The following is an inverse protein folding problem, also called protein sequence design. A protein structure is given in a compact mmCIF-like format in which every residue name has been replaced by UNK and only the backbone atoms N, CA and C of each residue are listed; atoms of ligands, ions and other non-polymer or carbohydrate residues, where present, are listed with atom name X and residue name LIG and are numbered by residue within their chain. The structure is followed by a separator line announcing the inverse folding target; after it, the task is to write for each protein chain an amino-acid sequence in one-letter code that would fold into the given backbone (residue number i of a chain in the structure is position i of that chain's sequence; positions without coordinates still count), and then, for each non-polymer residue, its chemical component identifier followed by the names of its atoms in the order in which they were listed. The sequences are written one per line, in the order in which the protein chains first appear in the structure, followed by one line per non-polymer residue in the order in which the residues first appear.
data_IF_838725879673
#
_entry.id   IF_838725879673
#
_cell.length_a   1.000
_cell.length_b   1.000
_cell.length_c   1.000
_cell.angle_alpha   90.00
_cell.angle_beta   90.00
_cell.angle_gamma   90.00
#
_symmetry.space_group_name_H-M   'P 1'
#
loop_
_entity.id
_entity.type
_entity.pdbx_description
1 polymer ?
#
# COMPACT_ATOMS: atom_id res chain seq x y z
N UNK A 1 -3.82 74.20 -39.68
CA UNK A 1 -4.24 75.90 -39.45
C UNK A 1 -4.76 76.43 -39.30
N UNK A 2 -4.69 76.02 -37.61
CA UNK A 2 -5.60 76.80 -36.71
C UNK A 2 -5.02 76.82 -34.86
N UNK A 3 -3.34 76.73 -35.19
CA UNK A 3 -2.46 76.84 -33.94
C UNK A 3 -1.91 78.16 -33.98
N UNK A 4 -0.95 78.38 -34.89
CA UNK A 4 -0.33 78.97 -35.46
C UNK A 4 -0.37 80.75 -35.19
N UNK A 5 -1.92 80.95 -34.75
CA UNK A 5 -2.67 82.74 -34.13
C UNK A 5 -2.06 82.38 -32.60
N UNK A 6 -2.85 81.35 -32.18
CA UNK A 6 -2.17 81.39 -30.64
C UNK A 6 -1.13 81.60 -30.29
N UNK A 7 0.10 80.76 -30.85
CA UNK A 7 1.36 81.18 -30.19
C UNK A 7 1.70 82.50 -30.11
N UNK A 8 1.22 83.42 -31.39
CA UNK A 8 1.76 84.75 -31.85
C UNK A 8 1.33 85.87 -30.53
N UNK A 9 -0.33 85.73 -29.99
CA UNK A 9 -1.02 86.47 -29.15
C UNK A 9 0.01 86.05 -27.63
N UNK A 10 0.48 84.93 -27.16
CA UNK A 10 1.02 84.79 -25.90
C UNK A 10 2.45 85.35 -25.95
N UNK A 11 3.29 85.21 -27.53
CA UNK A 11 4.58 85.73 -27.41
C UNK A 11 4.70 87.42 -26.94
N UNK A 12 3.83 88.19 -27.26
CA UNK A 12 3.59 89.74 -27.07
C UNK A 12 3.57 90.19 -25.94
N UNK A 13 2.89 88.64 -24.63
CA UNK A 13 2.54 89.26 -23.44
C UNK A 13 3.87 89.02 -22.66
N UNK A 14 4.51 88.14 -22.67
CA UNK A 14 6.12 87.97 -22.12
C UNK A 14 6.98 87.80 -22.85
N UNK A 15 7.78 88.90 -23.52
CA UNK A 15 8.90 89.28 -24.16
C UNK A 15 10.26 88.47 -23.79
N UNK A 16 10.12 86.96 -23.95
CA UNK A 16 11.02 86.45 -23.71
C UNK A 16 10.88 84.99 -24.85
N UNK A 17 11.17 84.44 -25.83
CA UNK A 17 11.02 83.54 -26.78
C UNK A 17 10.77 82.54 -25.54
N UNK A 18 10.11 81.85 -26.21
CA UNK A 18 9.41 80.38 -25.76
C UNK A 18 10.25 79.57 -26.18
N UNK A 19 11.27 79.31 -24.80
CA UNK A 19 12.20 78.45 -25.26
C UNK A 19 11.88 77.11 -25.64
N UNK A 20 11.62 76.59 -26.96
CA UNK A 20 12.03 75.34 -27.63
C UNK A 20 13.08 74.32 -26.87
N UNK A 21 12.53 74.24 -25.94
CA UNK A 21 13.62 73.12 -24.95
C UNK A 21 13.92 71.66 -25.69
N UNK A 22 14.72 71.32 -26.22
CA UNK A 22 15.56 70.17 -26.54
C UNK A 22 14.59 69.54 -25.79
N UNK A 23 13.87 68.40 -26.07
CA UNK A 23 13.42 67.45 -25.66
C UNK A 23 14.40 66.17 -24.96
N UNK A 24 15.70 66.67 -24.64
CA UNK A 24 16.81 65.86 -24.27
C UNK A 24 16.32 66.16 -23.04
N UNK A 25 16.30 65.63 -22.10
CA UNK A 25 16.33 64.77 -20.47
C UNK A 25 16.97 63.80 -20.49
N UNK A 26 17.88 63.94 -21.23
CA UNK A 26 19.18 62.69 -21.26
C UNK A 26 19.34 61.63 -19.81
N UNK A 27 18.38 60.61 -19.61
CA UNK A 27 18.31 59.46 -18.60
C UNK A 27 19.83 59.12 -18.40
N UNK A 28 20.01 57.88 -17.62
CA UNK A 28 21.75 57.54 -17.95
C UNK A 28 22.00 56.78 -18.29
N UNK A 29 21.47 56.18 -19.11
CA UNK A 29 21.53 55.09 -19.97
C UNK A 29 21.28 55.33 -21.49
N UNK A 30 20.78 56.59 -22.05
CA UNK A 30 20.19 57.21 -23.14
C UNK A 30 19.37 55.61 -24.16
N UNK A 31 18.73 54.69 -23.92
CA UNK A 31 18.27 53.53 -24.28
C UNK A 31 16.52 54.14 -24.04
N UNK A 32 15.51 54.70 -23.38
CA UNK A 32 14.32 54.91 -23.59
C UNK A 32 14.11 56.33 -24.18
N UNK A 33 15.02 56.91 -24.73
CA UNK A 33 14.55 58.31 -25.38
C UNK A 33 14.99 57.50 -27.31
N UNK A 34 15.56 56.39 -27.98
CA UNK A 34 15.50 55.97 -28.89
C UNK A 34 14.24 55.34 -29.25
N UNK A 35 13.38 55.02 -28.46
CA UNK A 35 12.00 54.36 -28.56
C UNK A 35 10.96 55.38 -29.07
N UNK A 36 10.34 54.64 -29.89
CA UNK A 36 9.23 55.43 -30.86
C UNK A 36 8.42 55.71 -29.23
N UNK A 37 7.05 56.81 -29.61
CA UNK A 37 6.02 56.93 -28.30
C UNK A 37 5.43 55.39 -28.15
N UNK A 38 5.08 55.05 -29.08
CA UNK A 38 4.44 53.51 -29.05
C UNK A 38 4.84 52.53 -28.08
N UNK A 39 6.40 52.36 -28.17
CA UNK A 39 7.22 51.44 -27.60
C UNK A 39 8.08 51.66 -26.33
N UNK A 40 7.76 53.43 -26.20
CA UNK A 40 7.78 53.63 -24.50
C UNK A 40 6.90 53.31 -23.61
N UNK A 41 5.63 53.68 -24.88
CA UNK A 41 4.18 53.24 -23.72
C UNK A 41 4.17 51.70 -23.98
N UNK A 42 4.46 51.04 -24.82
CA UNK A 42 4.67 49.59 -24.25
C UNK A 42 5.55 49.65 -22.79
N UNK A 43 7.14 49.61 -22.93
CA UNK A 43 7.79 49.74 -21.99
C UNK A 43 7.18 49.82 -21.02
N UNK A 44 6.77 51.44 -20.65
CA UNK A 44 6.38 51.18 -19.13
C UNK A 44 4.79 50.77 -18.80
N UNK A 45 3.99 50.38 -19.85
CA UNK A 45 3.17 49.67 -19.13
C UNK A 45 3.70 47.87 -18.55
N UNK A 46 4.40 47.61 -19.62
CA UNK A 46 5.64 46.02 -19.33
C UNK A 46 6.19 46.42 -17.51
N UNK A 47 6.71 47.76 -17.42
CA UNK A 47 7.33 47.90 -16.38
C UNK A 47 6.32 48.12 -14.95
N UNK A 48 5.23 48.74 -15.11
CA UNK A 48 4.01 49.08 -14.36
C UNK A 48 3.48 47.55 -13.96
N UNK A 49 3.27 46.62 -14.85
CA UNK A 49 3.03 45.20 -15.19
C UNK A 49 3.41 44.69 -14.24
N UNK A 50 5.06 44.43 -14.03
CA UNK A 50 5.86 44.12 -13.27
C UNK A 50 6.20 44.43 -11.90
N UNK A 51 6.05 45.84 -12.06
CA UNK A 51 5.79 46.23 -10.52
C UNK A 51 4.88 45.95 -9.20
N UNK A 52 3.46 45.88 -10.28
CA UNK A 52 2.53 45.46 -9.46
C UNK A 52 1.94 44.10 -9.51
N UNK A 53 2.41 43.15 -10.49
CA UNK A 53 2.20 41.60 -10.29
C UNK A 53 3.52 41.16 -9.87
N UNK A 54 4.28 41.81 -9.54
CA UNK A 54 5.51 41.07 -8.60
C UNK A 54 5.29 40.14 -7.52
N UNK A 55 4.38 41.05 -6.60
CA UNK A 55 4.00 40.52 -5.51
C UNK A 55 2.75 39.35 -5.52
N UNK A 56 2.17 39.29 -6.44
CA UNK A 56 0.84 38.67 -7.26
C UNK A 56 1.65 36.78 -7.79
N UNK A 57 3.18 37.06 -8.67
CA UNK A 57 3.96 36.44 -9.27
C UNK A 57 4.50 35.34 -8.01
N UNK A 58 5.17 36.15 -7.29
CA UNK A 58 6.13 35.58 -5.87
C UNK A 58 4.79 34.59 -4.84
N UNK A 59 3.61 35.38 -4.65
CA UNK A 59 2.72 34.44 -4.14
C UNK A 59 2.11 33.29 -4.67
N UNK A 60 1.99 33.60 -5.57
CA UNK A 60 1.48 32.53 -6.85
C UNK A 60 2.40 31.21 -6.90
N UNK A 61 3.64 31.57 -7.04
CA UNK A 61 5.06 30.38 -6.86
C UNK A 61 5.43 29.92 -5.91
N UNK A 62 5.30 30.26 -4.63
CA UNK A 62 4.76 30.28 -3.63
C UNK A 62 3.88 29.20 -3.26
N UNK A 63 2.76 29.69 -3.32
CA UNK A 63 1.56 28.93 -3.33
C UNK A 63 1.81 27.52 -4.33
N UNK A 64 2.18 27.54 -5.31
CA UNK A 64 2.36 26.75 -6.38
C UNK A 64 3.45 25.64 -5.68
N UNK A 65 5.20 25.86 -5.01
CA UNK A 65 5.98 25.21 -4.37
C UNK A 65 5.41 24.66 -3.23
N UNK A 66 4.26 25.21 -2.34
CA UNK A 66 3.73 24.52 -1.53
C UNK A 66 2.83 23.49 -1.87
N UNK A 67 1.77 23.64 -2.48
CA UNK A 67 1.21 22.34 -3.64
C UNK A 67 2.35 21.19 -3.94
N UNK A 68 3.33 21.02 -4.85
CA UNK A 68 4.16 20.35 -5.03
C UNK A 68 5.03 19.49 -3.93
N UNK A 69 5.40 20.61 -3.04
CA UNK A 69 5.88 19.93 -1.82
C UNK A 69 5.07 19.18 -0.96
N UNK A 70 3.49 19.56 -0.49
CA UNK A 70 2.63 18.64 -0.28
C UNK A 70 2.43 17.18 -0.81
N UNK A 71 2.78 17.38 -2.28
CA UNK A 71 1.89 16.73 -3.02
C UNK A 71 3.10 15.66 -3.08
N UNK A 72 4.30 15.75 -3.09
CA UNK A 72 5.60 15.01 -2.64
C UNK A 72 5.66 14.17 -1.52
N UNK A 73 5.36 14.78 -0.45
CA UNK A 73 5.00 14.22 0.73
C UNK A 73 4.17 13.54 1.20
N UNK A 74 3.03 13.81 0.65
CA UNK A 74 1.86 12.79 -0.05
C UNK A 74 2.10 11.57 -0.38
N UNK A 75 2.70 11.51 -1.41
CA UNK A 75 3.26 10.62 -1.65
C UNK A 75 4.55 9.99 -1.63
N UNK A 76 5.13 10.77 -0.53
CA UNK A 76 6.30 9.70 0.27
C UNK A 76 5.71 8.98 1.32
N UNK A 77 4.65 9.59 2.10
CA UNK A 77 4.12 9.10 2.91
C UNK A 77 3.15 8.02 2.37
N UNK A 78 2.58 7.81 1.22
CA UNK A 78 2.02 6.39 0.58
C UNK A 78 2.86 5.56 0.75
N UNK A 79 4.03 6.01 -0.04
CA UNK A 79 4.61 4.33 -0.54
C UNK A 79 5.08 3.98 0.51
N UNK A 80 5.72 4.75 2.12
CA UNK A 80 5.69 3.80 3.22
C UNK A 80 4.74 3.51 3.77
N UNK A 81 3.56 3.79 3.53
CA UNK A 81 2.50 3.26 4.50
C UNK A 81 2.24 1.95 3.47
N UNK A 82 2.53 1.85 2.26
CA UNK A 82 2.40 0.44 1.04
C UNK A 82 3.45 -0.37 1.42
N UNK A 83 4.95 -0.10 2.18
CA UNK A 83 5.87 -0.67 2.25
C UNK A 83 5.71 -1.42 3.62
N UNK A 84 4.89 -0.43 4.50
CA UNK A 84 4.32 -1.12 5.96
C UNK A 84 3.32 -2.20 6.44
N UNK A 85 2.68 -1.61 5.54
CA UNK A 85 1.50 -2.89 4.96
C UNK A 85 2.11 -4.06 4.60
N UNK A 86 2.96 -3.76 3.18
CA UNK A 86 3.81 -5.06 2.76
C UNK A 86 4.67 -6.09 3.99
N UNK A 87 5.40 -4.95 4.85
CA UNK A 87 5.92 -5.56 5.98
C UNK A 87 5.21 -6.02 6.96
N UNK A 88 4.22 -5.63 7.48
CA UNK A 88 3.48 -6.23 8.56
C UNK A 88 2.58 -7.41 7.92
N UNK A 89 1.88 -7.51 6.55
CA UNK A 89 1.31 -8.46 5.88
C UNK A 89 2.15 -9.52 5.93
N UNK A 90 3.64 -9.73 5.42
CA UNK A 90 5.17 -10.60 5.36
C UNK A 90 5.65 -10.99 6.91
N UNK A 91 4.87 -10.43 7.94
CA UNK A 91 5.21 -10.85 8.92
C UNK A 91 4.30 -11.58 9.81
N UNK A 92 3.11 -10.78 9.44
CA UNK A 92 1.96 -11.95 9.75
C UNK A 92 1.73 -13.04 9.52
N UNK A 93 1.86 -13.18 8.49
CA UNK A 93 2.06 -14.44 7.35
C UNK A 93 2.89 -15.70 8.03
N UNK A 94 4.65 -15.17 8.16
CA UNK A 94 6.01 -15.52 8.91
C UNK A 94 5.20 -16.01 10.02
N UNK A 95 4.43 -15.46 11.38
CA UNK A 95 3.98 -15.76 12.52
C UNK A 95 2.89 -16.55 12.09
N UNK A 96 2.15 -16.69 11.54
CA UNK A 96 1.19 -17.39 11.41
C UNK A 96 1.49 -19.42 11.14
N UNK A 97 2.66 -18.95 9.62
CA UNK A 97 2.85 -20.52 9.57
C UNK A 97 4.23 -21.32 10.51
N UNK A 98 4.77 -20.25 11.21
CA UNK A 98 5.78 -20.70 12.36
C UNK A 98 4.37 -21.79 13.75
N UNK A 99 3.42 -20.77 13.81
CA UNK A 99 2.25 -21.16 14.69
C UNK A 99 1.54 -22.53 14.60
N UNK A 100 1.69 -22.49 13.08
CA UNK A 100 1.20 -23.82 11.85
C UNK A 100 1.75 -24.96 12.56
N UNK A 101 3.30 -24.31 12.03
CA UNK A 101 4.47 -25.37 12.46
C UNK A 101 4.75 -25.72 14.27
N UNK A 102 4.30 -24.89 14.46
CA UNK A 102 4.80 -25.19 15.97
C UNK A 102 3.78 -26.35 16.52
N UNK A 103 2.76 -26.31 16.32
CA UNK A 103 1.02 -26.84 16.74
C UNK A 103 1.60 -28.28 15.79
N UNK A 104 1.74 -28.62 14.68
CA UNK A 104 1.96 -28.99 13.72
C UNK A 104 3.27 -30.66 14.75
N UNK A 105 4.03 -29.82 15.14
CA UNK A 105 5.65 -30.39 15.68
C UNK A 105 4.72 -30.78 17.22
N UNK A 106 3.83 -30.13 18.45
CA UNK A 106 3.08 -30.48 19.30
C UNK A 106 2.51 -31.61 18.45
N UNK A 107 1.59 -31.91 17.85
CA UNK A 107 0.78 -33.29 17.61
C UNK A 107 1.80 -34.32 17.37
N UNK A 108 2.76 -34.27 15.97
CA UNK A 108 3.48 -35.29 16.00
C UNK A 108 3.99 -35.92 17.15
N UNK A 109 4.30 -35.34 18.47
CA UNK A 109 4.86 -35.18 19.37
C UNK A 109 4.32 -35.66 20.19
N UNK A 110 3.00 -35.83 20.28
CA UNK A 110 2.24 -35.94 21.32
C UNK A 110 1.39 -37.54 21.01
N UNK A 111 1.03 -37.55 19.46
CA UNK A 111 1.48 -38.96 18.88
C UNK A 111 2.51 -39.79 19.11
N UNK A 112 3.91 -39.64 18.91
CA UNK A 112 4.79 -40.26 18.92
C UNK A 112 4.96 -41.05 20.41
N UNK A 113 4.92 -40.19 21.53
CA UNK A 113 4.45 -40.30 22.55
C UNK A 113 3.15 -41.21 23.85
N UNK A 114 2.53 -41.04 22.75
CA UNK A 114 0.89 -41.86 23.03
C UNK A 114 1.05 -42.72 23.61
N UNK A 115 0.39 -42.99 24.67
CA UNK A 115 0.33 -44.70 25.43
C UNK A 115 -0.87 -45.49 25.21
N UNK A 116 -2.12 -44.84 23.93
CA UNK A 116 -3.27 -45.35 24.28
C UNK A 116 -4.07 -45.00 24.95
N UNK A 117 -4.00 -43.85 26.24
CA UNK A 117 -4.85 -43.21 26.70
C UNK A 117 -6.07 -42.11 25.84
N UNK A 118 -6.89 -41.94 26.03
CA UNK A 118 -7.81 -41.18 25.49
C UNK A 118 -7.37 -39.55 26.01
N UNK A 119 -7.31 -39.36 27.21
CA UNK A 119 -7.07 -37.95 27.31
C UNK A 119 -5.43 -37.69 26.49
N UNK A 120 -5.24 -38.11 26.02
CA UNK A 120 -3.81 -38.02 25.43
C UNK A 120 -3.72 -37.78 24.13
N UNK A 121 -4.88 -38.04 23.92
CA UNK A 121 -4.83 -38.90 22.12
C UNK A 121 -4.98 -36.96 21.58
N UNK A 122 -4.17 -37.02 20.55
CA UNK A 122 -3.47 -35.46 20.27
C UNK A 122 -4.82 -35.57 18.64
N UNK A 123 -5.78 -34.78 18.52
CA UNK A 123 -6.77 -34.63 17.73
C UNK A 123 -5.89 -33.34 16.54
N UNK A 124 -6.57 -33.37 15.54
CA UNK A 124 -6.00 -33.13 14.37
C UNK A 124 -6.57 -31.54 14.39
N UNK A 125 -6.79 -30.48 15.31
CA UNK A 125 -7.66 -29.34 15.80
C UNK A 125 -6.72 -28.90 16.95
N UNK A 126 -6.89 -27.71 16.93
CA UNK A 126 -6.07 -26.31 17.84
C UNK A 126 -6.80 -26.75 19.28
N UNK A 127 -8.02 -26.49 19.42
CA UNK A 127 -8.37 -26.91 20.72
C UNK A 127 -8.76 -28.04 21.31
N UNK A 128 -9.06 -29.31 20.65
CA UNK A 128 -8.81 -30.79 21.21
C UNK A 128 -10.28 -31.06 20.37
N UNK A 129 -10.99 -31.96 21.02
CA UNK A 129 -11.93 -32.90 21.00
C UNK A 129 -13.22 -32.01 20.52
N UNK A 130 -13.27 -30.90 21.48
CA UNK A 130 -14.90 -30.05 21.83
C UNK A 130 -15.06 -28.87 20.08
N UNK A 131 -13.54 -28.71 19.46
CA UNK A 131 -13.77 -28.09 18.38
C UNK A 131 -13.79 -29.03 16.64
N UNK A 132 -13.85 -30.25 16.56
CA UNK A 132 -13.80 -31.46 15.71
C UNK A 132 -14.90 -30.76 14.48
N UNK A 133 -14.33 -30.36 14.06
CA UNK A 133 -15.40 -30.05 12.68
C UNK A 133 -14.61 -29.95 11.42
N UNK A 134 -14.99 -30.60 10.42
CA UNK A 134 -14.62 -30.75 9.14
C UNK A 134 -13.51 -29.86 8.51
N UNK A 135 -14.07 -28.98 8.53
CA UNK A 135 -13.20 -27.41 8.39
C UNK A 135 -12.10 -27.51 8.74
N UNK A 136 -12.51 -27.36 10.45
CA UNK A 136 -11.27 -26.83 11.15
C UNK A 136 -9.91 -28.24 10.74
N UNK A 137 -10.30 -29.53 11.25
CA UNK A 137 -9.63 -30.66 10.92
C UNK A 137 -8.66 -30.64 9.40
N UNK A 138 -9.83 -30.12 8.59
CA UNK A 138 -8.75 -29.83 6.97
C UNK A 138 -8.11 -28.79 7.51
N UNK A 139 -8.13 -28.07 8.04
CA UNK A 139 -7.29 -26.43 7.69
C UNK A 139 -6.31 -27.04 8.41
N UNK A 140 -6.15 -27.57 9.67
CA UNK A 140 -5.41 -27.98 10.45
C UNK A 140 -4.19 -28.57 9.73
N UNK A 141 -4.67 -29.72 9.39
CA UNK A 141 -3.87 -30.77 7.87
C UNK A 141 -3.22 -29.70 6.92
N UNK A 142 -3.87 -29.18 5.73
CA UNK A 142 -3.54 -28.14 5.04
C UNK A 142 -2.47 -27.10 5.20
N UNK A 143 -2.37 -26.52 6.61
CA UNK A 143 -2.08 -25.55 6.90
C UNK A 143 -0.66 -26.28 7.84
N UNK A 144 -1.04 -27.12 8.52
CA UNK A 144 0.22 -27.52 9.43
C UNK A 144 1.63 -28.33 8.67
N UNK A 145 0.47 -29.25 7.55
CA UNK A 145 1.92 -30.25 6.40
C UNK A 145 2.22 -28.60 5.62
N UNK A 146 1.76 -27.50 5.72
CA UNK A 146 2.48 -26.50 4.54
C UNK A 146 2.61 -26.93 3.23
N UNK A 147 1.19 -27.50 2.76
CA UNK A 147 1.10 -27.57 1.40
C UNK A 147 1.33 -26.36 0.14
N UNK A 148 1.67 -25.45 0.83
CA UNK A 148 2.51 -24.17 0.21
C UNK A 148 4.32 -24.62 -0.03
N UNK A 149 4.14 -25.21 0.73
CA UNK A 149 5.46 -25.29 0.93
C UNK A 149 6.40 -27.04 0.52
N UNK A 150 5.42 -28.08 0.11
CA UNK A 150 5.48 -29.32 0.15
C UNK A 150 4.86 -29.87 -1.40
N UNK A 151 5.52 -29.95 -2.79
CA UNK A 151 4.95 -30.45 -3.88
C UNK A 151 3.75 -30.97 -3.68
N UNK A 152 2.55 -31.71 -4.33
CA UNK A 152 1.50 -32.05 -4.64
C UNK A 152 1.88 -33.35 -4.09
N UNK A 153 2.34 -34.47 -4.15
CA UNK A 153 3.00 -35.47 -4.17
C UNK A 153 3.24 -35.80 -3.31
N UNK A 154 4.25 -35.11 -2.40
CA UNK A 154 4.96 -35.03 -1.21
C UNK A 154 3.70 -35.03 -0.20
N UNK A 155 2.80 -33.76 -0.07
CA UNK A 155 1.73 -33.66 0.82
C UNK A 155 0.47 -34.86 0.22
N UNK A 156 0.35 -35.48 -0.78
CA UNK A 156 -0.20 -36.45 -1.28
C UNK A 156 0.27 -37.82 -0.36
N UNK A 157 1.60 -38.23 0.32
CA UNK A 157 2.26 -39.19 0.82
C UNK A 157 2.08 -38.82 2.10
N UNK A 158 1.82 -37.74 2.86
CA UNK A 158 1.80 -37.36 4.18
C UNK A 158 0.60 -37.52 4.65
N UNK A 159 -0.93 -37.09 3.36
CA UNK A 159 -2.40 -37.43 3.64
C UNK A 159 -2.45 -39.11 4.06
N UNK A 160 -1.88 -39.52 3.12
CA UNK A 160 -1.50 -41.22 3.05
C UNK A 160 -1.55 -41.67 4.78
N UNK A 161 -0.53 -41.34 4.97
CA UNK A 161 0.30 -41.70 6.61
C UNK A 161 -0.40 -41.28 7.54
N UNK A 162 -0.70 -39.84 7.38
CA UNK A 162 -2.36 -39.74 8.26
C UNK A 162 -3.24 -40.23 8.20
N UNK A 163 -3.48 -40.74 6.80
CA UNK A 163 -5.01 -41.69 7.02
C UNK A 163 -5.01 -42.88 7.64
N UNK A 164 -4.31 -43.50 7.39
CA UNK A 164 -3.87 -45.20 8.14
C UNK A 164 -3.27 -45.09 9.19
N UNK A 165 -3.12 -43.81 9.91
CA UNK A 165 -2.83 -43.82 11.48
C UNK A 165 -4.10 -42.97 11.83
N UNK A 166 -5.37 -42.44 11.64
CA UNK A 166 -6.52 -42.23 11.79
C UNK A 166 -7.62 -43.34 11.28
N UNK A 167 -7.03 -44.53 10.83
CA UNK A 167 -7.79 -45.54 10.63
C UNK A 167 -8.65 -45.87 11.64
N UNK A 168 -10.08 -46.31 12.05
CA UNK A 168 -10.81 -46.43 13.18
C UNK A 168 -10.48 -47.67 13.85
N UNK A 169 -10.47 -49.09 12.81
CA UNK A 169 -9.45 -49.77 13.52
C UNK A 169 -8.29 -50.23 14.52
N UNK A 170 -7.34 -49.15 13.74
CA UNK A 170 -5.99 -49.23 14.45
C UNK A 170 -6.20 -48.17 15.19
N UNK A 171 -7.11 -47.22 15.83
CA UNK A 171 -6.91 -45.77 16.84
C UNK A 171 -7.38 -47.43 18.15
N UNK A 172 -8.79 -47.70 17.30
CA UNK A 172 -9.47 -49.04 18.32
C UNK A 172 -9.07 -50.00 18.74
N UNK A 173 -7.59 -50.47 18.27
CA UNK A 173 -6.69 -51.62 18.63
C UNK A 173 -5.98 -50.35 19.72
N UNK A 174 -5.65 -49.59 19.79
CA UNK A 174 -4.51 -48.79 20.21
C UNK A 174 -4.80 -48.45 21.56
N UNK A 175 -6.13 -48.14 21.75
CA UNK A 175 -7.26 -47.67 22.50
C UNK A 175 -7.25 -48.84 23.79
N UNK A 176 -7.21 -50.18 23.58
CA UNK A 176 -7.01 -51.24 24.16
C UNK A 176 -8.49 -51.57 24.07
N UNK A 177 -9.60 -51.29 23.40
CA UNK A 177 -10.90 -50.89 24.47
C UNK A 177 -11.44 -50.20 25.11
N UNK A 178 -10.91 -49.31 25.57
CA UNK A 178 -11.39 -47.73 26.37
C UNK A 178 -11.92 -47.18 25.23
N UNK A 179 -12.43 -47.64 24.19
CA UNK A 179 -13.13 -46.25 23.23
C UNK A 179 -14.77 -46.29 23.47
N UNK A 180 -15.28 -45.13 24.13
CA UNK A 180 -16.59 -45.00 24.13
C UNK A 180 -17.21 -44.91 22.62
N UNK A 181 -18.45 -45.11 22.08
CA UNK A 181 -19.12 -45.02 21.29
C UNK A 181 -18.60 -43.72 20.66
N UNK A 182 -19.07 -42.48 21.32
CA UNK A 182 -19.29 -41.24 21.03
C UNK A 182 -17.65 -41.08 20.69
N UNK A 183 -16.43 -41.56 20.86
CA UNK A 183 -15.07 -41.04 20.37
C UNK A 183 -15.11 -42.10 19.27
N UNK A 184 -15.58 -42.76 18.93
CA UNK A 184 -15.18 -43.62 17.52
C UNK A 184 -15.93 -43.16 16.55
N UNK A 185 -17.26 -42.29 16.86
CA UNK A 185 -17.91 -41.44 16.25
C UNK A 185 -16.70 -40.51 15.91
N UNK A 186 -16.31 -39.68 16.45
CA UNK A 186 -15.33 -38.28 16.23
C UNK A 186 -14.05 -38.80 15.45
N UNK A 187 -13.62 -39.84 15.95
CA UNK A 187 -12.49 -40.72 15.14
C UNK A 187 -12.82 -40.70 13.73
N UNK A 188 -14.22 -41.38 13.19
CA UNK A 188 -14.49 -42.18 12.09
C UNK A 188 -14.72 -40.98 11.55
N UNK A 189 -15.63 -39.40 11.89
CA UNK A 189 -15.92 -38.54 11.21
C UNK A 189 -13.79 -37.40 10.43
N UNK A 190 -12.93 -37.75 11.51
CA UNK A 190 -11.58 -36.70 11.15
C UNK A 190 -11.05 -37.65 10.06
N UNK A 191 -11.59 -39.47 10.18
CA UNK A 191 -10.68 -40.22 9.34
C UNK A 191 -11.37 -40.01 8.05
N UNK A 192 -13.20 -39.48 8.01
CA UNK A 192 -13.54 -39.45 6.39
C UNK A 192 -13.44 -37.69 5.85
N UNK A 193 -12.92 -36.66 7.03
CA UNK A 193 -11.98 -35.91 6.34
C UNK A 193 -10.96 -35.66 5.86
N UNK A 194 -10.12 -37.06 6.05
CA UNK A 194 -8.69 -36.92 5.51
C UNK A 194 -8.79 -37.93 4.16
N UNK A 195 -9.67 -38.39 4.17
CA UNK A 195 -10.61 -39.58 3.01
C UNK A 195 -10.24 -38.68 2.26
N UNK A 196 -11.68 -37.44 2.26
CA UNK A 196 -12.04 -36.89 1.39
C UNK A 196 -10.77 -35.87 0.79
N UNK A 197 -10.38 -35.26 1.93
CA UNK A 197 -9.02 -34.46 1.64
C UNK A 197 -7.85 -35.06 0.63
N UNK A 198 -7.76 -36.01 1.04
CA UNK A 198 -6.81 -37.35 -0.37
C UNK A 198 -7.23 -37.73 -1.10
N UNK A 199 -8.80 -37.69 -1.50
CA UNK A 199 -9.60 -37.81 -2.57
C UNK A 199 -9.24 -36.49 -3.91
N UNK A 200 -9.16 -35.75 -2.90
CA UNK A 200 -9.39 -34.29 -3.55
C UNK A 200 -7.77 -33.96 -4.28
N UNK A 201 -6.86 -34.30 -3.03
CA UNK A 201 -5.60 -33.83 -3.80
C UNK A 201 -5.05 -35.09 -4.88
N UNK A 202 -5.53 -36.24 -5.18
CA UNK A 202 -4.89 -37.31 -5.86
C UNK A 202 -5.80 -36.66 -7.21
N UNK A 203 -5.15 -36.45 -7.98
CA UNK A 203 -5.80 -36.02 -9.54
C UNK A 203 -6.54 -37.32 -10.17
N UNK A 204 -8.00 -36.96 -10.41
CA UNK A 204 -8.73 -37.62 -11.45
C UNK A 204 -8.02 -38.28 -12.51
N UNK A 205 -7.22 -39.96 -12.63
CA UNK A 205 -6.44 -39.96 -13.64
C UNK A 205 -7.69 -40.30 -14.75
#
# INVERSE_FOLDING_TARGET
MADDEGASYWESVYGQPIHVYAKEKSGPTGTLEQMTDEEYAAYVRQKMWEKTHAGLLEDRARREEQRRQRKEEERTARKLHEEMERSLRRGEERRQRRRWAEQWKRYTNAWASWDGTLDTLAWPVGGGREDLDDEHVRSFLVRGLGREDMGEQAFANRLREERIRWHPDKIQQRLRGAADDEVMKDVTAVFQTIDKLWAEVRPKA
#
